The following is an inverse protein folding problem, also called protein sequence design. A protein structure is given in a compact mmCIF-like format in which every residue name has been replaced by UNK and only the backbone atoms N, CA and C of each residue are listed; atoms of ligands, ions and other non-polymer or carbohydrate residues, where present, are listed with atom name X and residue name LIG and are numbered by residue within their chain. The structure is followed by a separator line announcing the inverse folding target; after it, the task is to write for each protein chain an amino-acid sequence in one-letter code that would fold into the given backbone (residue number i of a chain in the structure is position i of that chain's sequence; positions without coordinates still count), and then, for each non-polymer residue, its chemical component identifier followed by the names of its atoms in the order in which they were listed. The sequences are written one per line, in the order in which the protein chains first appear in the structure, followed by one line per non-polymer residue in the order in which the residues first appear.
data_IF_584255681600
#
_entry.id   IF_584255681600
#
_cell.length_a   1.000
_cell.length_b   1.000
_cell.length_c   1.000
_cell.angle_alpha   90.00
_cell.angle_beta   90.00
_cell.angle_gamma   90.00
#
_symmetry.space_group_name_H-M   'P 1'
#
loop_
_entity.id
_entity.type
_entity.pdbx_description
1 polymer ?
#
# COMPACT_ATOMS: atom_id res chain seq x y z
N UNK A 1 -6.20 -18.40 3.13
CA UNK A 1 -4.90 -18.15 2.52
C UNK A 1 -5.48 -16.91 0.98
N UNK A 2 -4.60 -16.48 1.03
CA UNK A 2 -4.55 -15.27 -0.14
C UNK A 2 -4.15 -15.86 -1.23
N UNK A 3 -4.81 -16.05 -2.37
CA UNK A 3 -4.63 -16.44 -3.56
C UNK A 3 -4.46 -15.70 -4.61
N UNK A 4 -2.52 -15.83 -4.54
CA UNK A 4 -1.82 -14.52 -5.01
C UNK A 4 -2.13 -15.19 -6.52
N UNK A 5 -2.66 -14.24 -7.53
CA UNK A 5 -2.56 -14.19 -8.80
C UNK A 5 -0.79 -15.03 -9.20
N UNK A 6 -0.61 -15.62 -10.48
CA UNK A 6 0.67 -15.97 -9.91
C UNK A 6 1.80 -15.04 -10.25
N UNK A 7 2.50 -15.56 -10.53
CA UNK A 7 3.76 -14.32 -10.00
C UNK A 7 4.58 -13.46 -11.44
N UNK A 8 3.97 -14.22 -12.40
CA UNK A 8 4.34 -13.22 -13.86
C UNK A 8 3.54 -12.44 -13.86
N UNK A 9 2.02 -12.64 -13.38
CA UNK A 9 0.88 -11.39 -13.91
C UNK A 9 0.93 -10.25 -12.97
N UNK A 10 1.68 -11.06 -11.66
CA UNK A 10 2.32 -9.55 -10.74
C UNK A 10 3.13 -9.10 -11.26
N UNK A 11 4.60 -9.09 -11.75
CA UNK A 11 4.96 -8.70 -12.21
C UNK A 11 4.98 -7.65 -13.22
N UNK A 12 3.93 -7.92 -14.36
CA UNK A 12 3.61 -7.32 -15.50
C UNK A 12 2.57 -5.97 -14.96
N UNK A 13 1.98 -6.32 -13.89
CA UNK A 13 1.13 -4.99 -13.15
C UNK A 13 2.03 -4.19 -12.51
N UNK A 14 3.10 -4.55 -11.53
CA UNK A 14 4.40 -3.98 -11.07
C UNK A 14 5.06 -3.23 -11.99
N UNK A 15 5.65 -3.71 -13.37
CA UNK A 15 5.93 -2.87 -14.39
C UNK A 15 4.93 -1.52 -14.91
N UNK A 16 3.76 -2.04 -14.74
CA UNK A 16 2.66 -1.21 -15.98
C UNK A 16 2.45 -0.01 -14.91
N UNK A 17 1.84 -0.23 -13.33
CA UNK A 17 2.34 0.33 -12.18
C UNK A 17 3.27 1.53 -11.60
N UNK A 18 4.52 1.14 -11.93
CA UNK A 18 5.80 1.57 -12.02
C UNK A 18 6.05 2.64 -12.91
N UNK A 19 5.54 2.06 -14.22
CA UNK A 19 5.43 3.25 -15.60
C UNK A 19 4.59 4.64 -15.40
N UNK A 20 3.91 4.22 -14.53
CA UNK A 20 2.95 5.23 -14.32
C UNK A 20 3.62 6.52 -13.24
N UNK A 21 4.26 6.02 -12.70
CA UNK A 21 5.20 7.31 -11.74
C UNK A 21 5.90 8.22 -12.20
N UNK A 22 6.27 8.04 -13.47
CA UNK A 22 6.88 9.47 -14.31
C UNK A 22 5.99 10.43 -15.06
N UNK A 23 4.78 10.04 -14.87
CA UNK A 23 3.68 10.73 -15.21
C UNK A 23 2.32 10.57 -13.98
N UNK A 24 2.39 10.95 -12.74
CA UNK A 24 1.77 10.20 -11.91
C UNK A 24 0.42 9.91 -12.49
N UNK A 25 -0.66 9.72 -12.37
CA UNK A 25 -1.86 9.60 -12.63
C UNK A 25 -2.48 8.09 -11.76
N UNK A 26 -1.45 7.47 -10.65
CA UNK A 26 -2.05 6.68 -9.59
C UNK A 26 -3.76 6.75 -8.85
N UNK A 27 -3.89 8.14 -8.70
CA UNK A 27 -5.53 8.26 -8.09
C UNK A 27 -6.20 9.55 -8.89
N UNK A 28 -7.03 9.55 -8.53
CA UNK A 28 -8.00 10.56 -9.30
C UNK A 28 -7.43 12.42 -9.28
N UNK A 29 -6.44 12.89 -8.75
CA UNK A 29 -6.06 13.78 -8.68
C UNK A 29 -5.06 13.90 -9.56
N UNK A 30 -4.59 13.17 -10.90
CA UNK A 30 -4.03 13.20 -12.10
C UNK A 30 -3.28 13.84 -11.76
N UNK A 31 -2.11 14.22 -10.98
CA UNK A 31 -0.75 15.47 -10.48
C UNK A 31 -0.08 15.40 -11.88
N UNK A 32 0.28 14.16 -12.39
CA UNK A 32 1.43 14.26 -13.45
C UNK A 32 2.84 14.79 -13.15
N UNK A 33 3.26 14.60 -12.30
CA UNK A 33 4.67 15.00 -11.60
C UNK A 33 5.74 13.45 -12.07
N UNK A 34 6.35 13.74 -12.29
CA UNK A 34 7.32 12.30 -12.70
C UNK A 34 8.00 12.28 -11.30
N UNK A 35 7.48 11.66 -10.40
CA UNK A 35 8.34 10.54 -9.27
C UNK A 35 9.32 10.45 -9.18
N UNK A 36 9.48 9.87 -10.64
CA UNK A 36 11.03 8.78 -10.76
C UNK A 36 12.29 10.68 -10.89
N UNK A 37 11.74 11.64 -11.51
CA UNK A 37 12.73 12.30 -11.34
C UNK A 37 13.10 13.57 -9.98
N UNK A 38 12.49 12.91 -8.66
CA UNK A 38 12.47 13.45 -7.42
C UNK A 38 10.96 14.56 -7.68
N UNK A 39 9.82 14.54 -8.43
CA UNK A 39 9.31 15.59 -8.24
C UNK A 39 8.07 14.65 -7.35
N UNK A 40 7.09 16.09 -6.60
CA UNK A 40 6.16 15.45 -5.49
C UNK A 40 5.05 16.01 -5.92
N UNK A 41 3.65 15.46 -5.88
CA UNK A 41 2.42 16.11 -5.67
C UNK A 41 2.07 16.47 -4.27
N UNK A 42 0.59 16.39 -4.80
CA UNK A 42 -0.28 16.99 -3.86
C UNK A 42 0.27 15.85 -2.27
N UNK A 43 0.42 14.62 -2.34
CA UNK A 43 0.28 13.89 -1.64
C UNK A 43 1.83 13.56 -0.91
N UNK A 44 2.91 14.37 -1.60
CA UNK A 44 4.12 14.51 -1.14
C UNK A 44 4.97 12.92 -1.11
N UNK A 45 4.97 12.36 -1.85
CA UNK A 45 5.35 10.71 -1.67
C UNK A 45 6.16 11.16 -3.14
N UNK A 46 7.46 10.24 -2.90
CA UNK A 46 8.12 10.60 -3.92
C UNK A 46 8.17 8.57 -4.76
N UNK A 47 9.65 8.53 -5.09
CA UNK A 47 9.69 6.86 -5.76
C UNK A 47 9.56 5.55 -4.81
N UNK A 48 9.82 6.10 -3.59
CA UNK A 48 9.64 4.97 -2.54
C UNK A 48 8.52 5.18 -1.92
N UNK A 49 8.18 4.12 -0.79
CA UNK A 49 6.65 4.16 -0.30
C UNK A 49 7.58 4.73 1.13
N UNK A 50 6.69 5.80 2.23
CA UNK A 50 7.11 6.24 3.19
C UNK A 50 6.37 5.59 4.22
N UNK A 51 7.08 4.47 5.38
CA UNK A 51 6.49 4.06 6.23
C UNK A 51 6.47 4.49 7.51
N UNK A 52 5.33 4.83 8.07
CA UNK A 52 5.51 5.24 9.21
C UNK A 52 5.50 4.70 10.35
N UNK A 53 4.68 3.33 10.62
CA UNK A 53 4.82 1.87 11.09
C UNK A 53 4.38 0.95 10.82
N UNK A 54 4.59 -0.34 11.54
CA UNK A 54 3.86 -1.85 10.83
C UNK A 54 4.07 -2.60 12.26
N UNK A 55 3.33 -3.53 12.19
CA UNK A 55 3.08 -4.81 13.35
C UNK A 55 1.55 -4.83 13.49
N UNK A 56 1.10 -5.89 14.32
CA UNK A 56 -0.12 -6.21 14.70
C UNK A 56 -0.91 -5.03 15.75
N UNK A 57 -2.21 -4.79 14.61
CA UNK A 57 -2.91 -3.59 14.76
C UNK A 57 -4.43 -4.56 15.51
N UNK A 58 -4.81 -4.03 16.39
CA UNK A 58 -6.02 -4.68 17.67
C UNK A 58 -7.09 -3.52 17.58
N UNK A 59 -6.92 -2.33 16.68
CA UNK A 59 -7.87 -1.31 16.79
C UNK A 59 -8.72 -1.34 15.22
N UNK A 60 -8.44 -2.22 14.56
CA UNK A 60 -9.27 -2.58 13.58
C UNK A 60 -10.95 -3.26 14.55
N UNK A 61 -11.42 -3.58 12.99
CA UNK A 61 -13.05 -4.28 13.28
C UNK A 61 -12.87 -5.83 13.34
N UNK A 62 -13.79 -6.35 14.79
CA UNK A 62 -13.33 -7.82 14.87
C UNK A 62 -13.21 -8.48 13.93
N UNK A 63 -13.62 -8.42 12.88
CA UNK A 63 -13.70 -9.80 11.55
C UNK A 63 -12.29 -9.49 11.20
N UNK A 64 -11.10 -8.41 11.52
CA UNK A 64 -9.82 -8.38 10.87
C UNK A 64 -9.32 -8.43 11.83
N UNK A 65 -9.42 -8.19 12.98
CA UNK A 65 -8.37 -8.40 13.80
C UNK A 65 -8.49 -9.83 14.27
N UNK A 66 -9.15 -10.42 14.26
CA UNK A 66 -9.30 -11.98 15.33
C UNK A 66 -8.47 -12.36 16.59
N UNK A 67 -7.57 -13.08 16.58
CA UNK A 67 -6.95 -13.42 18.24
C UNK A 67 -5.55 -12.63 17.62
N UNK A 68 -5.35 -12.47 16.49
CA UNK A 68 -3.53 -12.11 16.71
C UNK A 68 -3.28 -10.56 15.85
N UNK A 69 -4.17 -9.53 15.80
CA UNK A 69 -4.08 -8.29 15.12
C UNK A 69 -4.43 -8.85 13.66
N UNK A 70 -4.99 -7.83 13.29
CA UNK A 70 -4.50 -6.82 11.83
C UNK A 70 -3.27 -6.31 11.50
N UNK A 71 -2.66 -6.91 10.55
CA UNK A 71 -1.03 -7.28 9.84
C UNK A 71 -1.05 -5.59 9.69
N UNK A 72 -1.11 -4.69 10.13
CA UNK A 72 -0.83 -3.56 9.63
C UNK A 72 0.07 -2.46 9.08
N UNK A 73 0.51 -2.02 8.31
CA UNK A 73 1.58 -0.75 7.35
C UNK A 73 0.85 0.10 7.39
N UNK A 74 1.35 1.55 8.10
CA UNK A 74 0.46 3.15 7.72
C UNK A 74 1.77 3.39 6.97
N UNK A 75 1.18 4.27 6.23
CA UNK A 75 2.16 4.90 4.76
C UNK A 75 1.98 6.28 5.39
N UNK A 76 2.98 7.21 5.30
CA UNK A 76 3.35 8.76 5.03
C UNK A 76 2.68 8.79 4.18
N UNK A 77 1.96 10.47 3.94
CA UNK A 77 0.90 10.82 3.12
C UNK A 77 -0.14 10.44 2.84
N UNK A 78 -1.05 11.14 1.76
CA UNK A 78 -2.33 11.03 1.43
C UNK A 78 -2.37 11.91 0.34
N UNK A 79 -3.47 11.18 -0.85
CA UNK A 79 -4.22 11.93 -1.77
C UNK A 79 -5.48 12.27 -1.81
N UNK A 80 -5.82 12.17 0.12
CA UNK A 80 -6.72 12.92 0.60
C UNK A 80 -5.97 14.15 1.61
N UNK A 81 -6.86 14.97 1.50
CA UNK A 81 -6.46 16.33 2.66
C UNK A 81 -7.53 16.16 3.66
N UNK A 82 -8.11 15.70 4.92
CA UNK A 82 -9.02 15.97 4.99
C UNK A 82 -8.81 16.77 6.23
N UNK A 83 -9.90 17.74 6.34
CA UNK A 83 -9.56 18.65 7.95
C UNK A 83 -10.01 18.19 9.20
N UNK A 84 -10.55 16.78 9.03
CA UNK A 84 -10.45 15.99 10.36
C UNK A 84 -9.83 14.22 10.29
N UNK A 85 -8.53 14.81 9.79
CA UNK A 85 -7.38 13.24 9.83
C UNK A 85 -7.42 12.95 10.92
N UNK A 86 -8.14 11.69 11.79
CA UNK A 86 -7.35 10.89 12.42
C UNK A 86 -6.05 10.73 12.54
N UNK A 87 -5.21 10.81 11.53
CA UNK A 87 -3.89 10.08 10.89
C UNK A 87 -3.19 11.30 10.76
N UNK A 88 -3.27 13.12 11.04
CA UNK A 88 -2.58 13.95 10.83
C UNK A 88 -1.28 14.07 10.58
N UNK A 89 -0.24 13.18 11.97
CA UNK A 89 0.85 13.32 12.01
C UNK A 89 1.54 12.55 10.64
N UNK A 90 0.78 11.04 10.30
CA UNK A 90 1.43 10.27 9.23
C UNK A 90 1.36 10.86 8.05
N UNK A 91 -0.27 11.42 7.79
CA UNK A 91 -0.38 11.64 6.35
C UNK A 91 -0.80 13.09 6.05
N UNK A 92 -0.16 14.04 6.92
CA UNK A 92 -0.34 15.66 6.45
C UNK A 92 1.70 15.90 7.13
N UNK A 93 1.86 15.48 7.90
CA UNK A 93 3.41 16.15 8.66
C UNK A 93 3.99 15.03 7.76
N UNK A 94 3.77 13.65 7.55
CA UNK A 94 5.08 13.02 6.89
C UNK A 94 5.23 11.71 7.26
N UNK A 95 5.28 11.73 8.65
CA UNK A 95 6.09 11.00 10.07
C UNK A 95 6.49 9.58 8.97
N UNK A 96 7.29 9.10 9.43
CA UNK A 96 7.86 7.69 8.97
C UNK A 96 9.25 7.75 7.92
N UNK A 97 9.79 6.92 6.96
CA UNK A 97 11.04 6.80 6.59
C UNK A 97 10.79 6.08 4.95
N UNK A 98 11.37 6.83 4.00
CA UNK A 98 11.30 6.30 2.76
C UNK A 98 11.60 4.31 2.71
N UNK A 99 10.95 4.16 2.46
CA UNK A 99 12.00 2.17 2.18
C UNK A 99 11.59 1.71 0.70
N UNK A 100 12.53 1.03 0.08
CA UNK A 100 12.54 0.22 -0.93
C UNK A 100 11.41 -0.66 -0.77
N UNK A 101 11.47 -1.24 -2.13
CA UNK A 101 10.59 -1.88 -2.68
C UNK A 101 10.69 -3.87 -1.95
N UNK A 102 11.94 -3.77 -2.15
CA UNK A 102 12.69 -5.07 -1.28
C UNK A 102 12.57 -4.70 0.07
N UNK A 103 12.61 -3.84 0.99
CA UNK A 103 12.27 -3.65 1.92
C UNK A 103 11.00 -3.57 3.07
N UNK A 104 10.05 -3.00 1.92
CA UNK A 104 8.41 -3.37 1.74
C UNK A 104 8.11 -4.68 2.03
N UNK A 105 9.07 -5.54 1.07
CA UNK A 105 8.66 -6.82 0.68
C UNK A 105 9.19 -7.51 2.06
N UNK A 106 10.11 -7.83 2.61
CA UNK A 106 10.50 -7.97 3.60
C UNK A 106 9.95 -8.00 5.50
N UNK A 107 8.74 -6.56 5.03
CA UNK A 107 7.91 -5.52 6.13
C UNK A 107 6.63 -6.46 6.19
N UNK A 108 6.07 -6.90 4.65
CA UNK A 108 5.09 -7.94 4.68
C UNK A 108 5.41 -8.97 4.88
N UNK A 109 6.56 -10.03 4.95
CA UNK A 109 6.77 -11.12 5.17
C UNK A 109 6.82 -10.92 6.64
N UNK A 110 7.49 -10.12 7.41
CA UNK A 110 7.58 -9.75 8.77
C UNK A 110 6.24 -9.95 9.54
N UNK A 111 5.33 -9.11 9.10
CA UNK A 111 3.88 -8.80 9.70
C UNK A 111 3.08 -10.19 9.47
N UNK A 112 3.17 -11.54 8.52
CA UNK A 112 2.94 -12.46 8.38
C UNK A 112 3.84 -13.90 9.41
N UNK A 113 5.19 -13.39 9.57
CA UNK A 113 5.77 -14.32 10.42
C UNK A 113 5.18 -13.93 12.34
N UNK A 114 4.61 -12.56 12.35
CA UNK A 114 4.27 -12.61 13.50
C UNK A 114 2.67 -12.67 13.93
N UNK A 115 2.83 -13.66 12.70
CA UNK A 115 1.16 -14.31 12.62
C UNK A 115 -0.27 -13.73 12.45
N UNK A 116 0.00 -12.09 11.93
CA UNK A 116 -1.57 -11.49 11.70
C UNK A 116 -2.14 -11.99 10.98
N UNK A 117 -3.55 -12.11 10.99
CA UNK A 117 -4.85 -12.58 10.03
C UNK A 117 -4.50 -11.66 8.72
N UNK A 118 -4.24 -11.19 8.33
CA UNK A 118 -4.07 -10.06 7.25
C UNK A 118 -2.57 -9.29 7.31
N UNK A 119 -2.45 -9.16 5.86
CA UNK A 119 -2.19 -7.43 5.61
C UNK A 119 -2.69 -6.36 5.67
N UNK A 120 -2.80 -5.50 6.28
CA UNK A 120 -3.51 -4.37 6.26
C UNK A 120 -2.56 -2.88 5.88
N UNK A 121 -2.92 -2.77 4.82
CA UNK A 121 -2.35 -1.55 4.12
C UNK A 121 -3.45 -0.38 4.16
N UNK A 122 -2.74 0.79 5.18
CA UNK A 122 -3.22 1.68 5.91
C UNK A 122 -2.91 3.26 4.99
N UNK A 123 -4.08 4.11 4.28
CA UNK A 123 -3.62 5.01 3.27
C UNK A 123 -2.62 4.63 2.28
N UNK A 124 -3.05 3.53 1.10
CA UNK A 124 -2.40 2.49 -0.19
C UNK A 124 -2.19 3.53 -0.48
N UNK A 125 -3.39 4.54 -1.42
CA UNK A 125 -3.74 4.97 -2.61
C UNK A 125 -2.37 5.67 -3.46
N UNK A 126 -1.87 6.29 -2.70
CA UNK A 126 -0.61 6.91 -3.42
C UNK A 126 1.20 6.59 -3.53
N UNK A 127 0.59 5.05 -3.09
CA UNK A 127 1.92 4.12 -2.70
C UNK A 127 1.52 2.70 -3.31
N UNK A 128 0.36 2.44 -4.15
CA UNK A 128 0.19 1.63 -4.79
C UNK A 128 1.06 0.87 -5.61
N UNK A 129 1.67 1.49 -5.96
CA UNK A 129 2.55 1.18 -7.43
C UNK A 129 3.81 0.31 -6.32
N UNK A 130 4.87 1.17 -5.58
CA UNK A 130 5.50 0.32 -4.75
C UNK A 130 4.98 -1.19 -3.81
N UNK A 131 3.42 -0.53 -3.56
CA UNK A 131 2.75 -2.00 -2.74
C UNK A 131 2.82 -3.07 -3.76
N UNK A 132 2.60 -3.15 -5.18
CA UNK A 132 2.55 -4.18 -5.99
C UNK A 132 4.23 -4.72 -6.21
N UNK A 133 5.03 -3.67 -6.56
CA UNK A 133 6.55 -3.91 -6.42
C UNK A 133 6.64 -5.25 -5.28
N UNK A 134 6.30 -4.58 -4.05
CA UNK A 134 6.55 -5.21 -3.06
C UNK A 134 6.09 -6.68 -2.83
N UNK A 135 4.60 -6.79 -3.41
CA UNK A 135 4.08 -7.93 -3.43
C UNK A 135 4.62 -8.63 -4.25
N UNK A 136 4.82 -8.63 -5.38
CA UNK A 136 5.57 -9.33 -6.80
C UNK A 136 6.81 -10.01 -6.23
N UNK A 137 8.00 -8.78 -5.05
CA UNK A 137 9.07 -9.27 -4.45
C UNK A 137 8.47 -10.47 -3.23
N UNK A 138 7.69 -10.54 -2.34
CA UNK A 138 7.51 -10.70 -1.30
C UNK A 138 6.61 -12.83 -1.38
N UNK A 139 5.54 -12.56 -2.84
CA UNK A 139 4.88 -13.96 -3.19
C UNK A 139 5.72 -14.83 -3.53
N UNK A 140 6.76 -14.64 -3.83
CA UNK A 140 7.78 -16.14 -4.25
C UNK A 140 8.69 -16.38 -2.81
N UNK A 141 8.49 -15.49 -2.10
CA UNK A 141 9.05 -15.74 -0.36
C UNK A 141 8.10 -16.40 0.32
N UNK A 142 6.79 -16.66 -0.13
CA UNK A 142 5.85 -17.24 0.60
C UNK A 142 5.19 -16.33 1.43
N UNK A 143 4.46 -15.19 1.09
CA UNK A 143 3.78 -14.27 1.71
C UNK A 143 2.23 -14.31 0.92
N UNK A 144 1.34 -15.05 2.05
CA UNK A 144 -0.11 -16.53 1.59
C UNK A 144 -0.80 -15.39 2.79
N UNK A 145 -1.13 -14.37 3.35
CA UNK A 145 -2.06 -14.04 4.01
C UNK A 145 -2.96 -12.74 2.97
N UNK A 146 -3.89 -12.75 3.47
CA UNK A 146 -5.43 -11.77 3.19
C UNK A 146 -4.41 -10.08 2.80
N UNK A 147 -5.00 -9.62 1.59
CA UNK A 147 -4.48 -8.22 1.89
C UNK A 147 -6.00 -7.49 1.87
N UNK A 148 -5.89 -6.70 2.98
CA UNK A 148 -7.01 -5.42 3.52
C UNK A 148 -6.13 -4.07 2.76
N UNK A 149 -6.86 -3.69 1.92
CA UNK A 149 -6.80 -2.34 1.09
C UNK A 149 -7.96 -0.92 1.78
N UNK A 150 -7.19 -0.38 2.83
CA UNK A 150 -7.61 0.48 4.26
C UNK A 150 -7.45 1.86 3.39
N UNK A 151 -8.47 1.88 2.48
CA UNK A 151 -8.04 3.38 1.48
C UNK A 151 -9.51 4.29 2.04
N UNK A 152 -9.19 5.72 1.31
CA UNK A 152 -10.62 6.41 1.93
C UNK A 152 -11.27 6.63 0.83
N UNK A 153 -11.89 5.44 0.13
CA UNK A 153 -12.28 6.04 -1.27
C UNK A 153 -12.59 6.62 -2.64
N UNK A 154 -11.14 7.13 -2.49
CA UNK A 154 -10.84 7.74 -3.42
C UNK A 154 -9.63 7.89 -4.46
N UNK A 155 -10.63 6.59 -5.61
CA UNK A 155 -8.99 5.60 -5.77
C UNK A 155 -9.19 5.50 -7.84
N UNK A 156 -8.62 5.95 -8.51
CA UNK A 156 -8.86 5.78 -10.11
C UNK A 156 -9.10 4.57 -10.30
N UNK A 157 -9.85 4.37 -11.54
CA UNK A 157 -10.64 3.18 -11.58
C UNK A 157 -9.42 2.00 -12.20
N UNK A 158 -8.57 2.36 -13.26
CA UNK A 158 -7.59 2.42 -13.72
C UNK A 158 -6.67 1.80 -12.57
N UNK A 159 -6.57 2.14 -11.44
CA UNK A 159 -5.59 1.83 -10.34
C UNK A 159 -6.30 0.71 -9.97
N UNK A 160 -7.44 0.36 -9.87
CA UNK A 160 -8.41 -0.83 -9.40
C UNK A 160 -8.24 -1.90 -9.60
N UNK A 161 -8.03 -1.63 -11.13
CA UNK A 161 -8.14 -2.90 -12.24
C UNK A 161 -7.24 -3.21 -12.08
N UNK A 162 -5.80 -2.75 -11.82
CA UNK A 162 -4.07 -3.14 -11.61
C UNK A 162 -4.47 -4.29 -10.01
N UNK A 163 -5.74 -3.90 -8.99
CA UNK A 163 -5.56 -4.75 -7.88
C UNK A 163 -6.63 -5.79 -8.01
N UNK A 164 -7.25 -6.01 -9.22
CA UNK A 164 -8.26 -6.93 -9.01
C UNK A 164 -7.51 -8.09 -8.88
N UNK A 165 -8.15 -9.03 -8.20
CA UNK A 165 -7.63 -10.19 -7.65
C UNK A 165 -6.45 -10.21 -6.89
N UNK A 166 -5.58 -9.37 -6.20
CA UNK A 166 -4.24 -9.07 -5.75
C UNK A 166 -5.18 -8.49 -4.13
N UNK A 167 -6.07 -7.65 -4.04
CA UNK A 167 -6.68 -7.20 -2.79
C UNK A 167 -7.70 -7.99 -2.63
N UNK A 168 -7.86 -8.54 -1.77
CA UNK A 168 -9.09 -9.70 -0.80
C UNK A 168 -9.91 -8.46 0.00
N UNK A 169 -9.95 -7.61 0.67
CA UNK A 169 -11.17 -7.05 0.94
C UNK A 169 -10.41 -4.89 1.03
N UNK A 170 -11.40 -4.34 0.47
CA UNK A 170 -11.58 -3.19 0.35
C UNK A 170 -11.77 -1.98 1.58
N UNK A 171 -11.28 -1.45 1.89
CA UNK A 171 -12.20 -0.83 2.89
C UNK A 171 -11.91 0.70 3.11
N UNK A 172 -13.26 1.20 2.60
CA UNK A 172 -12.74 3.09 2.35
C UNK A 172 -13.16 3.88 3.72
#
# INVERSE_FOLDING_TARGET
MAVFPDTGTLAERAERLAARLSKCDICPRLCRVNRKAGELGLCRVGANAPVASFGPHHGEEAPLVGSSGSGTVFFSGCNLLCVFCQNYGISHQGEGNEVSAEKLAGIFLAIQRMGCHNLNLVTPTHVTPQIMEALFLAAPRGLSIPIVYNCGGYESIDTLRELEGVVDIYMP
#
